data_IF_752776374257
#
_entry.id   IF_752776374257
#
_cell.length_a   1.000
_cell.length_b   1.000
_cell.length_c   1.000
_cell.angle_alpha   90.00
_cell.angle_beta   90.00
_cell.angle_gamma   90.00
#
_symmetry.space_group_name_H-M   'P 1'
#
loop_
_entity.id
_entity.type
_entity.pdbx_description
1 polymer ?
#
# COMPACT_ATOMS: atom_id res chain seq x y z
N UNK A 1 7.06 6.15 10.43
CA UNK A 1 6.74 4.81 10.03
C UNK A 1 6.23 4.89 9.11
N UNK A 2 6.16 3.24 7.95
CA UNK A 2 5.67 4.06 6.62
C UNK A 2 4.22 3.48 6.54
N UNK A 3 3.61 4.47 5.48
CA UNK A 3 2.49 4.14 5.50
C UNK A 3 2.17 4.13 4.30
N UNK A 4 1.01 3.09 3.68
CA UNK A 4 0.67 2.09 2.51
C UNK A 4 -0.20 2.83 1.85
N UNK A 5 -0.20 3.61 0.81
CA UNK A 5 -1.43 4.54 0.43
C UNK A 5 -2.02 3.67 -0.93
N UNK A 6 -2.27 2.64 -1.24
CA UNK A 6 -2.67 2.13 -2.02
C UNK A 6 -4.36 2.00 -2.34
N UNK A 7 -5.04 2.25 -1.20
CA UNK A 7 -6.00 2.75 -1.25
C UNK A 7 -6.94 3.60 -2.19
N UNK A 8 -6.17 4.71 -1.30
CA UNK A 8 -6.04 6.15 -2.01
C UNK A 8 -6.35 6.29 -3.49
N UNK A 9 -4.70 5.88 -4.27
CA UNK A 9 -4.67 5.50 -5.51
C UNK A 9 -5.60 4.77 -6.47
N UNK A 10 -6.10 3.47 -5.84
CA UNK A 10 -7.20 3.15 -5.97
C UNK A 10 -8.50 3.51 -6.43
N UNK A 11 -8.95 4.37 -5.61
CA UNK A 11 -10.25 5.32 -5.22
C UNK A 11 -9.89 6.59 -6.58
N UNK A 12 -8.34 7.01 -6.73
CA UNK A 12 -8.43 7.79 -8.12
C UNK A 12 -8.09 7.49 -9.26
N UNK A 13 -8.04 6.09 -9.15
CA UNK A 13 -8.03 5.23 -10.52
C UNK A 13 -9.18 4.83 -11.13
N UNK A 14 -10.19 4.69 -10.09
CA UNK A 14 -11.98 4.48 -9.75
C UNK A 14 -11.52 2.54 -10.57
N UNK A 15 -10.01 2.39 -9.39
CA UNK A 15 -10.06 0.64 -9.74
C UNK A 15 -10.28 0.19 -8.72
N UNK A 16 -10.83 -1.52 -8.89
CA UNK A 16 -10.97 -2.19 -7.81
C UNK A 16 -9.87 -2.96 -7.11
N UNK A 17 -9.90 -3.41 -5.91
CA UNK A 17 -8.63 -4.48 -5.53
C UNK A 17 -8.87 -6.11 -6.47
N UNK A 18 -10.03 -6.22 -7.00
CA UNK A 18 -10.10 -7.62 -7.94
C UNK A 18 -9.22 -6.62 -9.21
N UNK A 19 -9.49 -5.92 -9.71
CA UNK A 19 -8.95 -5.82 -10.78
C UNK A 19 -7.34 -5.61 -10.87
N UNK A 20 -6.91 -4.86 -9.60
CA UNK A 20 -5.19 -4.36 -9.35
C UNK A 20 -4.91 -5.97 -8.97
N UNK A 21 -5.93 -6.92 -8.80
CA UNK A 21 -4.70 -8.13 -8.21
C UNK A 21 -4.61 -8.82 -10.11
N UNK A 22 -5.49 -8.56 -10.82
CA UNK A 22 -5.75 -8.92 -12.09
C UNK A 22 -4.79 -8.57 -12.78
N UNK A 23 -4.12 -7.60 -12.67
CA UNK A 23 -3.52 -7.09 -13.69
C UNK A 23 -1.88 -7.11 -13.12
N UNK A 24 -1.61 -7.21 -11.49
CA UNK A 24 -0.27 -7.79 -11.19
C UNK A 24 -0.24 -8.54 -11.24
N UNK A 25 -1.24 -9.70 -11.16
CA UNK A 25 -0.88 -11.08 -10.98
C UNK A 25 -0.48 -11.86 -9.54
N UNK A 26 -1.16 -10.72 -8.54
CA UNK A 26 -0.94 -11.06 -7.27
C UNK A 26 -2.58 -11.41 -6.81
N UNK A 27 -2.30 -11.98 -5.44
CA UNK A 27 -3.63 -12.88 -4.76
C UNK A 27 -4.21 -11.45 -3.99
N UNK A 28 -5.58 -10.97 -4.15
CA UNK A 28 -6.55 -10.41 -3.14
C UNK A 28 -6.04 -10.14 -1.97
N UNK A 29 -6.02 -11.25 -1.32
CA UNK A 29 -5.08 -11.34 -0.14
C UNK A 29 -3.97 -10.20 0.18
N UNK A 30 -2.74 -10.68 -0.57
CA UNK A 30 -1.88 -9.87 -0.56
C UNK A 30 -1.81 -8.83 -0.75
N UNK A 31 -2.67 -8.10 -1.55
CA UNK A 31 -3.17 -6.47 -2.10
C UNK A 31 -3.80 -6.21 -0.77
N UNK A 32 -4.50 -7.07 0.41
CA UNK A 32 -5.30 -6.24 1.06
C UNK A 32 -4.24 -6.09 2.09
N UNK A 33 -3.47 -6.77 2.67
CA UNK A 33 -2.17 -7.25 3.70
C UNK A 33 -1.49 -5.62 3.77
N UNK A 34 -0.73 -5.56 2.61
CA UNK A 34 -0.50 -4.74 1.75
C UNK A 34 -0.99 -3.02 2.09
N UNK A 35 -2.58 -3.01 1.77
CA UNK A 35 -3.23 -1.97 2.04
C UNK A 35 -3.68 -1.54 3.05
N UNK A 36 -3.42 -2.48 3.99
CA UNK A 36 -3.93 -2.33 5.30
C UNK A 36 -2.96 -2.10 6.39
N UNK A 37 -1.29 -1.81 5.39
CA UNK A 37 -0.35 -1.89 6.57
C UNK A 37 0.25 -2.63 6.94
N UNK A 38 -0.22 -4.15 7.08
CA UNK A 38 0.35 -5.04 7.70
C UNK A 38 1.38 -5.54 6.69
N UNK A 39 1.86 -5.58 5.94
CA UNK A 39 3.29 -5.90 5.04
C UNK A 39 4.20 -6.00 6.10
N UNK A 40 5.20 -6.60 6.07
CA UNK A 40 6.65 -6.10 6.78
C UNK A 40 7.26 -5.65 5.78
N UNK A 41 7.23 -6.12 4.11
CA UNK A 41 7.98 -5.92 3.56
C UNK A 41 7.10 -6.58 2.10
N UNK A 42 7.79 -5.22 0.95
CA UNK A 42 7.44 -5.40 -0.52
C UNK A 42 8.83 -5.52 -1.47
N UNK A 43 8.28 -6.31 -2.30
CA UNK A 43 9.07 -7.00 -3.15
C UNK A 43 9.15 -5.92 -4.29
N UNK A 44 10.43 -4.92 -4.66
CA UNK A 44 10.55 -4.13 -5.62
C UNK A 44 9.95 -4.25 -6.92
N UNK A 45 10.18 -5.54 -7.37
CA UNK A 45 9.39 -5.83 -8.59
C UNK A 45 7.62 -6.43 -8.18
N UNK A 46 7.27 -6.28 -7.62
CA UNK A 46 5.53 -5.92 -6.94
C UNK A 46 5.09 -4.60 -7.18
N UNK A 47 6.38 -4.11 -6.29
CA UNK A 47 6.26 -2.42 -6.40
C UNK A 47 6.34 -1.79 -7.52
N UNK A 48 6.96 -2.26 -8.83
CA UNK A 48 6.92 -1.93 -9.86
C UNK A 48 5.73 -2.21 -10.47
N UNK A 49 5.16 -3.79 -10.86
CA UNK A 49 4.09 -3.91 -11.30
C UNK A 49 2.97 -2.82 -10.84
N UNK A 50 2.90 -2.80 -9.56
CA UNK A 50 1.85 -2.12 -9.21
C UNK A 50 1.49 -0.68 -9.54
N UNK A 51 2.90 0.02 -9.25
CA UNK A 51 3.07 1.83 -10.23
C UNK A 51 2.47 1.27 -11.72
N UNK A 52 2.71 0.55 -12.13
CA UNK A 52 2.69 0.27 -13.49
C UNK A 52 1.33 0.28 -13.69
N UNK A 53 0.56 -0.61 -13.19
CA UNK A 53 -1.05 -0.92 -13.50
C UNK A 53 -1.54 0.09 -12.89
N UNK A 54 -1.07 1.31 -11.84
CA UNK A 54 -1.68 2.26 -11.05
C UNK A 54 -1.00 3.58 -12.10
N UNK A 55 -0.38 3.41 -12.51
CA UNK A 55 0.18 4.61 -13.24
C UNK A 55 0.74 5.31 -12.61
N UNK A 56 1.37 5.22 -11.64
CA UNK A 56 1.66 6.53 -10.22
C UNK A 56 2.85 5.77 -10.05
N UNK A 57 3.83 6.56 -8.98
CA UNK A 57 5.17 6.72 -8.93
C UNK A 57 5.27 5.99 -7.34
N UNK A 58 6.13 5.52 -6.82
CA UNK A 58 6.42 4.33 -5.41
C UNK A 58 6.09 5.71 -4.17
N UNK A 59 6.30 7.14 -4.39
CA UNK A 59 6.32 7.96 -3.64
C UNK A 59 4.30 8.01 -3.07
N UNK A 60 3.71 7.58 -4.47
CA UNK A 60 2.15 8.27 -4.44
C UNK A 60 1.94 6.96 -3.17
N UNK A 61 2.37 5.56 -3.73
CA UNK A 61 1.95 4.46 -2.65
C UNK A 61 2.83 4.29 -1.80
N UNK A 62 3.84 4.81 -0.81
CA UNK A 62 4.29 4.92 0.23
C UNK A 62 4.81 5.93 0.34
N UNK A 63 4.57 6.50 2.04
CA UNK A 63 4.82 7.85 2.47
C UNK A 63 5.87 6.78 4.39
N UNK A 64 6.45 8.02 4.38
CA UNK A 64 6.68 8.14 5.72
C UNK A 64 6.19 9.15 6.35
N UNK A 65 5.58 8.78 7.66
CA UNK A 65 5.24 10.09 8.78
C UNK A 65 5.88 9.59 9.60
N UNK A 66 5.61 10.67 10.67
CA UNK A 66 6.21 10.77 12.05
C UNK A 66 5.65 9.57 12.80
N UNK A 67 5.96 8.77 13.68
CA UNK A 67 5.72 7.90 14.69
C UNK A 67 4.55 8.40 15.95
N UNK A 68 5.34 9.36 16.38
CA UNK A 68 4.72 9.82 17.28
C UNK A 68 3.48 10.90 17.22
N UNK A 69 2.66 10.69 16.19
CA UNK A 69 1.18 10.93 15.54
C UNK A 69 0.36 10.16 16.24
N UNK A 70 1.10 8.81 16.48
CA UNK A 70 -0.01 7.85 16.67
C UNK A 70 -0.54 7.95 17.97
N UNK A 71 -0.05 8.79 18.52
CA UNK A 71 -0.19 8.56 19.60
C UNK A 71 -0.11 8.23 20.73
N UNK A 72 0.04 8.17 20.76
CA UNK A 72 0.21 8.22 21.75
C UNK A 72 -0.49 6.86 22.72
N UNK A 73 -1.03 6.68 22.36
CA UNK A 73 -1.32 5.40 22.33
C UNK A 73 -1.03 3.73 22.10
N UNK A 74 -0.78 4.67 21.96
CA UNK A 74 0.18 3.93 21.71
C UNK A 74 1.10 3.35 22.16
N UNK A 75 1.45 3.13 22.19
CA UNK A 75 1.98 2.90 22.46
C UNK A 75 3.27 2.12 22.51
N UNK A 76 2.95 1.85 22.43
CA UNK A 76 2.86 1.32 22.87
C UNK A 76 3.74 0.27 22.24
N UNK A 77 3.63 0.19 22.50
CA UNK A 77 3.92 -0.08 21.57
C UNK A 77 4.28 -0.72 21.85
N UNK A 78 4.27 -0.18 21.75
CA UNK A 78 4.57 -0.86 21.04
C UNK A 78 5.43 -1.12 21.21
#
# INVERSE_FOLDING_TARGET
>A
MIVVNIDVVLAKRKMSVTELSEKVGITMANISILKNGKAKAIKIDTLNKICKALECQPGDILEWREDREISGEESENE
#
